data_IF_594920380216
#
_entry.id   IF_594920380216
#
_cell.length_a   1.000
_cell.length_b   1.000
_cell.length_c   1.000
_cell.angle_alpha   90.00
_cell.angle_beta   90.00
_cell.angle_gamma   90.00
#
_symmetry.space_group_name_H-M   'P 1'
#
loop_
_entity.id
_entity.type
_entity.pdbx_description
1 polymer ?
#
# COMPACT_ATOMS: atom_id res chain seq x y z
N UNK A 1 12.47 -4.38 11.39
CA UNK A 1 11.08 -5.07 11.17
C UNK A 1 10.72 -4.71 10.23
N UNK A 2 9.54 -5.49 9.50
CA UNK A 2 8.23 -5.53 8.73
C UNK A 2 7.09 -5.98 8.51
N UNK A 3 6.20 -4.82 8.72
CA UNK A 3 4.69 -5.75 8.59
C UNK A 3 4.31 -5.86 7.25
N UNK A 4 3.51 -6.33 6.92
CA UNK A 4 2.99 -7.09 5.69
C UNK A 4 1.30 -7.21 5.81
N UNK A 5 0.48 -6.36 5.07
CA UNK A 5 -0.67 -5.97 5.07
C UNK A 5 -1.23 -6.60 4.13
N UNK A 6 -2.18 -7.50 4.04
CA UNK A 6 -2.71 -8.07 2.92
C UNK A 6 -4.31 -8.74 3.55
N UNK A 7 -4.88 -7.78 3.34
CA UNK A 7 -6.17 -7.20 4.16
C UNK A 7 -7.44 -7.85 3.14
N UNK A 8 -8.58 -8.03 3.46
CA UNK A 8 -9.71 -7.58 2.70
C UNK A 8 -10.28 -6.61 1.63
N UNK A 9 -9.09 -5.74 1.64
CA UNK A 9 -9.37 -4.38 0.96
C UNK A 9 -10.79 -3.55 1.05
N UNK A 10 -10.70 -3.87 1.78
CA UNK A 10 -12.43 -2.95 1.91
C UNK A 10 -13.29 -2.54 3.17
N UNK A 11 -12.97 -0.98 2.91
CA UNK A 11 -13.27 -0.30 4.44
C UNK A 11 -14.66 -0.06 4.38
N UNK A 12 -15.22 -1.05 5.50
CA UNK A 12 -16.59 -0.84 6.01
C UNK A 12 -16.69 -1.48 7.73
N UNK A 13 -18.27 -1.19 8.06
CA UNK A 13 -17.94 -1.59 9.58
C UNK A 13 -17.76 -2.90 9.62
N UNK A 14 -16.97 -3.04 10.57
CA UNK A 14 -16.53 -4.37 11.18
C UNK A 14 -14.99 -4.51 10.00
N UNK A 15 -14.87 -4.33 9.63
CA UNK A 15 -13.72 -4.61 8.50
C UNK A 15 -12.02 -4.60 9.40
N UNK A 16 -10.69 -5.52 8.68
CA UNK A 16 -10.25 -5.52 9.45
C UNK A 16 -9.35 -4.49 8.71
N UNK A 17 -9.36 -3.61 7.23
CA UNK A 17 -9.18 -2.40 7.49
C UNK A 17 -9.14 -1.41 8.25
N UNK A 18 -10.30 -0.96 8.90
CA UNK A 18 -10.89 -0.07 9.93
C UNK A 18 -9.81 -0.27 10.77
N UNK A 19 -9.31 -2.03 11.21
CA UNK A 19 -8.48 -2.20 12.90
C UNK A 19 -6.89 -1.68 12.03
N UNK A 20 -6.62 -2.17 11.16
CA UNK A 20 -5.47 -1.69 10.47
C UNK A 20 -5.21 -0.31 10.75
N UNK A 21 -5.97 0.62 10.23
CA UNK A 21 -5.29 1.68 9.76
C UNK A 21 -5.61 2.85 10.58
N UNK A 22 -6.76 2.46 11.47
CA UNK A 22 -7.48 3.28 12.52
C UNK A 22 -6.72 3.21 14.00
N UNK A 23 -6.19 1.54 14.24
CA UNK A 23 -5.90 1.30 15.68
C UNK A 23 -4.37 0.75 15.53
N UNK A 24 -4.12 -0.46 14.67
CA UNK A 24 -2.74 -1.03 14.58
C UNK A 24 -1.86 -0.15 14.43
N UNK A 25 -1.29 0.79 13.21
CA UNK A 25 -0.76 1.73 12.71
C UNK A 25 -0.52 2.66 13.53
N UNK A 26 -1.36 3.47 13.97
CA UNK A 26 -1.64 4.01 15.11
C UNK A 26 -0.53 3.62 16.36
N UNK A 27 -0.86 3.02 16.52
CA UNK A 27 -0.39 1.81 18.01
C UNK A 27 1.11 1.51 18.15
N UNK A 28 1.83 0.84 16.89
CA UNK A 28 2.91 1.39 16.85
C UNK A 28 3.92 2.38 16.85
N UNK A 29 4.93 2.06 18.34
CA UNK A 29 5.64 2.75 18.75
C UNK A 29 7.05 2.84 18.69
N UNK A 30 7.53 1.78 17.17
CA UNK A 30 8.38 1.89 16.73
C UNK A 30 8.31 1.98 15.39
N UNK A 31 10.14 1.67 14.75
CA UNK A 31 10.00 2.03 13.47
C UNK A 31 10.36 0.63 12.93
N UNK A 32 9.35 0.93 11.35
CA UNK A 32 9.10 -0.37 10.73
C UNK A 32 9.13 -0.02 9.14
N UNK A 33 9.21 -0.44 8.15
CA UNK A 33 8.94 -0.82 6.65
C UNK A 33 7.29 -1.37 7.34
N UNK A 34 6.24 -0.97 6.20
CA UNK A 34 5.49 -1.51 6.39
C UNK A 34 5.15 -1.59 4.21
N UNK A 35 4.64 -3.15 3.86
CA UNK A 35 4.32 -3.44 2.66
C UNK A 35 2.47 -3.66 2.93
N UNK A 36 2.20 -2.77 1.65
CA UNK A 36 0.66 -2.94 1.55
C UNK A 36 0.72 -3.44 0.44
N UNK A 37 0.06 -4.64 0.38
CA UNK A 37 -0.43 -5.43 -0.88
C UNK A 37 -1.61 -5.48 -1.35
N UNK A 38 -1.63 -4.99 -2.92
CA UNK A 38 -3.10 -4.75 -3.58
C UNK A 38 -3.44 -3.71 -3.41
N UNK A 39 -2.33 -2.28 -3.48
CA UNK A 39 -2.39 -1.33 -3.61
C UNK A 39 -1.83 -0.07 -4.84
N UNK A 40 -2.60 0.56 -5.85
CA UNK A 40 -2.15 0.94 -6.79
C UNK A 40 -1.62 2.99 -6.76
N UNK A 41 -1.30 3.15 -5.79
CA UNK A 41 -1.19 4.29 -4.69
C UNK A 41 -0.08 4.68 -6.35
N UNK A 42 0.37 5.66 -6.30
CA UNK A 42 -0.62 7.16 -6.74
C UNK A 42 -1.55 6.78 -7.44
N UNK A 43 -2.13 5.84 -8.44
CA UNK A 43 -3.06 5.63 -9.00
C UNK A 43 -4.55 4.88 -8.44
N UNK A 44 -5.49 5.57 -9.44
CA UNK A 44 -6.53 4.78 -9.04
C UNK A 44 -6.88 3.20 -9.76
N UNK A 45 -7.81 2.68 -8.98
CA UNK A 45 -7.92 1.21 -9.67
C UNK A 45 -8.72 1.62 -11.38
N UNK A 46 -8.55 0.64 -11.84
CA UNK A 46 -8.92 0.91 -13.12
C UNK A 46 -10.23 0.26 -13.47
N UNK A 47 -11.34 0.20 -14.64
CA UNK A 47 -12.56 0.20 -14.91
C UNK A 47 -12.65 -1.23 -14.76
N UNK A 48 -11.85 -1.92 -14.92
CA UNK A 48 -11.90 -3.57 -15.01
C UNK A 48 -12.39 -4.22 -13.37
N UNK A 49 -11.69 -3.29 -12.37
CA UNK A 49 -11.86 -3.79 -10.92
C UNK A 49 -13.40 -3.92 -11.04
N UNK A 50 -13.98 -2.44 -11.41
CA UNK A 50 -15.67 -2.17 -11.49
C UNK A 50 -16.44 -3.12 -11.98
N UNK A 51 -16.21 -3.53 -13.16
CA UNK A 51 -16.89 -4.14 -13.89
C UNK A 51 -16.55 -5.68 -13.28
N UNK A 52 -15.71 -6.42 -12.46
CA UNK A 52 -15.74 -7.68 -12.13
C UNK A 52 -15.95 -7.27 -10.73
N UNK A 53 -16.79 -6.40 -10.30
CA UNK A 53 -17.63 -6.07 -8.85
C UNK A 53 -17.04 -5.98 -7.80
N UNK A 54 -15.43 -5.85 -8.18
CA UNK A 54 -14.62 -5.60 -7.73
C UNK A 54 -13.90 -4.45 -6.50
N UNK A 55 -14.96 -3.93 -5.35
CA UNK A 55 -14.69 -2.77 -5.05
C UNK A 55 -14.43 -2.40 -3.47
N UNK A 56 -12.52 -2.58 -4.08
CA UNK A 56 -11.67 -2.28 -2.87
C UNK A 56 -11.32 -0.60 -2.51
N UNK A 57 -11.32 -0.55 -1.16
CA UNK A 57 -11.24 0.87 -1.09
C UNK A 57 -10.23 1.00 -0.17
N UNK A 58 -9.54 0.51 0.57
CA UNK A 58 -8.19 0.05 1.33
C UNK A 58 -7.49 1.34 0.72
N UNK A 59 -6.91 1.21 -0.24
CA UNK A 59 -5.78 2.28 -0.86
C UNK A 59 -6.07 3.82 -0.46
N UNK A 60 -7.89 4.56 -0.62
CA UNK A 60 -7.86 5.67 -0.16
C UNK A 60 -8.03 5.89 1.66
N UNK A 61 -8.34 4.88 2.50
CA UNK A 61 -7.57 4.87 3.75
C UNK A 61 -6.21 4.90 3.97
N UNK A 62 -5.61 4.29 3.54
CA UNK A 62 -3.80 4.56 3.39
C UNK A 62 -3.83 5.70 3.11
N UNK A 63 -4.16 6.51 1.85
CA UNK A 63 -4.38 7.75 1.60
C UNK A 63 -4.38 8.71 2.37
N UNK A 64 -5.36 8.45 2.92
CA UNK A 64 -5.79 9.11 4.07
C UNK A 64 -4.91 9.33 5.33
N UNK A 65 -4.39 8.03 6.03
CA UNK A 65 -3.81 8.02 6.78
C UNK A 65 -2.37 8.65 6.68
N UNK A 66 -1.54 8.27 5.42
CA UNK A 66 -0.50 9.20 4.87
C UNK A 66 -0.56 10.74 4.64
N UNK A 67 -2.15 10.91 4.57
CA UNK A 67 -1.94 12.66 4.58
C UNK A 67 -1.40 13.48 5.77
N UNK A 68 -0.48 14.58 5.70
CA UNK A 68 -0.28 15.63 6.84
C UNK A 68 0.56 14.30 8.35
N UNK A 69 0.96 13.34 7.84
CA UNK A 69 1.42 12.43 8.97
C UNK A 69 2.99 12.37 8.64
N UNK A 70 3.67 13.05 9.65
CA UNK A 70 5.02 12.96 9.24
C UNK A 70 5.42 11.76 9.85
N UNK A 71 5.14 11.00 10.27
CA UNK A 71 5.75 9.50 10.69
C UNK A 71 5.88 8.66 9.61
N UNK A 72 4.94 9.01 8.38
CA UNK A 72 5.27 8.20 7.58
C UNK A 72 5.93 8.59 6.29
N UNK A 73 6.76 7.80 5.87
CA UNK A 73 7.80 8.23 4.15
C UNK A 73 7.32 7.38 3.56
N UNK A 74 6.81 7.52 2.17
CA UNK A 74 7.19 6.68 0.96
C UNK A 74 8.23 5.98 0.53
N UNK A 75 8.05 5.03 0.86
CA UNK A 75 9.58 4.28 -0.17
C UNK A 75 9.47 4.24 -1.83
N UNK A 76 8.27 3.32 -1.74
CA UNK A 76 8.09 2.73 -3.35
C UNK A 76 6.59 2.38 -3.24
N UNK A 77 5.68 2.69 -4.95
CA UNK A 77 4.60 2.23 -4.86
C UNK A 77 5.11 1.67 -6.34
N UNK A 78 5.48 -0.04 -6.43
CA UNK A 78 5.16 -1.09 -7.51
C UNK A 78 4.23 -0.51 -8.92
N UNK A 79 3.49 0.20 -8.85
CA UNK A 79 2.45 0.50 -10.10
C UNK A 79 3.41 1.59 -10.29
N UNK A 80 3.55 2.63 -9.81
CA UNK A 80 4.63 3.31 -10.31
C UNK A 80 5.84 3.45 -10.95
N UNK A 81 6.85 2.69 -10.09
CA UNK A 81 7.87 1.79 -10.43
C UNK A 81 7.27 1.11 -12.05
N UNK A 82 6.40 0.48 -12.01
CA UNK A 82 5.99 -0.53 -13.46
C UNK A 82 6.46 1.13 -14.02
N UNK A 83 5.24 2.06 -14.16
CA UNK A 83 4.69 2.62 -15.36
C UNK A 83 5.69 3.59 -15.48
N UNK A 84 6.70 3.94 -14.38
CA UNK A 84 7.48 5.32 -14.64
C UNK A 84 9.09 5.12 -14.74
N UNK A 85 9.26 3.41 -14.26
CA UNK A 85 10.50 3.43 -13.51
C UNK A 85 11.16 1.76 -14.13
N UNK A 86 11.04 1.56 -15.49
CA UNK A 86 10.59 0.17 -15.92
C UNK A 86 11.99 -0.45 -15.77
N UNK A 87 12.91 -0.19 -16.14
CA UNK A 87 14.28 -0.79 -15.82
C UNK A 87 14.47 -1.12 -14.42
N UNK A 88 14.20 -0.49 -13.58
CA UNK A 88 14.28 -0.14 -12.35
C UNK A 88 13.05 -1.51 -11.92
N UNK A 89 11.96 -1.57 -12.00
CA UNK A 89 10.86 -2.55 -11.93
C UNK A 89 11.68 -3.73 -12.46
N UNK A 90 11.80 -4.14 -13.55
CA UNK A 90 12.69 -5.61 -14.24
C UNK A 90 13.68 -5.70 -13.46
N UNK A 91 14.61 -4.89 -12.90
CA UNK A 91 15.69 -5.33 -12.14
C UNK A 91 15.08 -5.82 -10.67
N UNK A 92 14.40 -5.43 -10.66
CA UNK A 92 13.23 -5.71 -8.90
C UNK A 92 13.03 -7.02 -8.80
N UNK A 93 12.49 -7.36 -10.19
CA UNK A 93 11.87 -8.33 -10.32
C UNK A 93 12.74 -9.65 -10.95
N UNK A 94 13.69 -8.96 -10.88
CA UNK A 94 15.05 -10.27 -11.53
C UNK A 94 14.65 -10.17 -13.04
N UNK A 95 14.06 -9.52 -13.89
CA UNK A 95 13.81 -10.27 -15.35
C UNK A 95 12.89 -11.52 -15.18
N UNK A 96 12.98 -12.06 -14.29
CA UNK A 96 12.23 -13.52 -14.20
C UNK A 96 10.87 -13.90 -13.59
N UNK A 97 10.03 -12.35 -13.03
CA UNK A 97 8.67 -12.50 -12.94
C UNK A 97 8.10 -11.28 -13.82
N UNK A 98 6.95 -11.62 -13.95
CA UNK A 98 6.34 -10.44 -14.54
C UNK A 98 6.72 -8.74 -13.41
N UNK A 99 6.32 -7.81 -14.56
CA UNK A 99 6.77 -6.54 -13.63
C UNK A 99 6.27 -5.99 -12.76
N UNK A 100 5.75 -6.41 -11.80
CA UNK A 100 4.99 -6.28 -10.86
C UNK A 100 3.86 -5.11 -10.86
N UNK A 101 3.71 -4.70 -9.85
CA UNK A 101 2.34 -3.50 -9.65
C UNK A 101 1.46 -3.48 -8.57
N UNK A 102 1.53 -4.73 -7.83
CA UNK A 102 0.45 -4.86 -6.68
C UNK A 102 0.95 -4.45 -5.28
N UNK A 103 2.24 -3.68 -5.46
CA UNK A 103 2.55 -3.68 -3.80
C UNK A 103 2.89 -1.94 -3.28
N UNK A 104 2.62 -1.40 -2.34
CA UNK A 104 3.07 0.31 -1.72
C UNK A 104 3.44 -0.01 -0.30
N UNK A 105 5.13 0.31 -0.43
CA UNK A 105 5.93 0.34 0.69
C UNK A 105 6.06 1.46 0.93
N UNK A 106 6.10 1.69 2.71
CA UNK A 106 6.40 2.90 3.37
C UNK A 106 7.04 2.89 4.86
N UNK A 107 8.18 3.75 4.94
CA UNK A 107 8.65 3.50 6.13
C UNK A 107 7.50 4.44 7.35
N UNK A 108 7.04 3.97 8.30
CA UNK A 108 6.48 4.12 9.65
C UNK A 108 7.28 4.55 10.74
N UNK A 109 7.53 5.36 10.98
CA UNK A 109 8.59 5.93 12.26
C UNK A 109 7.24 6.26 13.55
N UNK A 110 7.04 5.16 14.40
CA UNK A 110 6.14 5.37 15.96
C UNK A 110 6.84 6.41 16.80
N UNK A 111 8.12 5.90 16.76
CA UNK A 111 8.95 6.77 17.53
C UNK A 111 9.11 8.24 17.56
N UNK A 112 8.79 9.06 16.27
CA UNK A 112 8.04 10.48 15.67
C UNK A 112 7.56 11.13 16.52
#
# INVERSE_FOLDING_TARGET
DMLFIDSTHTVKLGSDCLYIYLKLLPAISKKLIVHAHDIALPYAFGPSKFDKHVYWTEQYLLYAYMLDNPKVKTLMGSLYAKKNLPVLSKLIMNDKYGDGGGSFWFELDGSA
#
